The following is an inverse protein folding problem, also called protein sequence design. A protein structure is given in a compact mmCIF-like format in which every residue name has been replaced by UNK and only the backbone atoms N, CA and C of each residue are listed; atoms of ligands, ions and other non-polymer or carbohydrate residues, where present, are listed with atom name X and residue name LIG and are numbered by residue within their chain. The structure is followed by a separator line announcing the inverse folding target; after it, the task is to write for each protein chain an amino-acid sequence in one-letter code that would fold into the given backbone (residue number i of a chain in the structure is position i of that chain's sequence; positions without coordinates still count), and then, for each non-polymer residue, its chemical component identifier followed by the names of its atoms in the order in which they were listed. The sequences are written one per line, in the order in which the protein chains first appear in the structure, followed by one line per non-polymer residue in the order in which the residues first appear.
data_IF_879096315096
#
_entry.id   IF_879096315096
#
_cell.length_a   1.000
_cell.length_b   1.000
_cell.length_c   1.000
_cell.angle_alpha   90.00
_cell.angle_beta   90.00
_cell.angle_gamma   90.00
#
_symmetry.space_group_name_H-M   'P 1'
#
loop_
_entity.id
_entity.type
_entity.pdbx_description
1 polymer ?
#
# COMPACT_ATOMS: atom_id res chain seq x y z
N UNK A 1 39.42 16.56 5.55
CA UNK A 1 38.67 15.88 6.21
C UNK A 1 37.92 14.47 4.93
N UNK A 2 38.30 13.80 4.71
CA UNK A 2 37.85 12.15 4.23
C UNK A 2 36.52 11.64 4.48
N UNK A 3 35.76 12.09 4.42
CA UNK A 3 34.55 12.05 4.55
C UNK A 3 34.09 10.53 3.78
N UNK A 4 33.44 9.66 4.21
CA UNK A 4 33.14 8.52 3.69
C UNK A 4 31.78 9.28 2.65
N UNK A 5 31.68 8.55 1.45
CA UNK A 5 31.21 8.85 -0.05
C UNK A 5 29.26 8.80 0.97
N UNK A 6 28.58 9.62 0.90
CA UNK A 6 27.35 9.65 1.47
C UNK A 6 26.51 8.04 1.13
N UNK A 7 26.22 7.07 1.98
CA UNK A 7 25.00 5.70 1.61
C UNK A 7 24.27 6.57 0.82
N UNK A 8 23.76 6.08 -0.27
CA UNK A 8 22.75 6.46 -1.27
C UNK A 8 21.28 5.48 -0.76
N UNK A 9 20.35 6.07 -1.07
CA UNK A 9 19.46 5.42 -0.30
C UNK A 9 18.86 4.46 -0.92
N UNK A 10 18.13 3.23 -1.16
CA UNK A 10 18.03 1.83 -1.68
C UNK A 10 17.42 2.38 -2.81
N UNK A 11 17.13 1.57 -3.95
CA UNK A 11 17.08 1.59 -5.41
C UNK A 11 15.46 0.68 -4.94
N UNK A 12 15.04 0.02 -3.78
CA UNK A 12 13.97 -0.94 -3.50
C UNK A 12 13.63 -0.69 -2.53
N UNK A 13 12.62 0.13 -1.07
CA UNK A 13 12.44 0.07 -0.37
C UNK A 13 10.56 -0.13 -0.16
N UNK A 14 10.46 -1.28 1.52
CA UNK A 14 8.93 -1.13 1.86
C UNK A 14 8.89 0.27 2.91
N UNK A 15 7.66 0.46 2.78
CA UNK A 15 7.88 2.01 3.78
C UNK A 15 6.37 1.78 4.41
N UNK A 16 5.98 2.36 5.49
CA UNK A 16 5.20 2.44 6.17
C UNK A 16 4.94 3.51 7.54
N UNK A 17 3.64 4.28 7.60
CA UNK A 17 3.46 5.41 8.21
C UNK A 17 2.75 4.40 9.25
N UNK A 18 3.04 4.87 10.43
CA UNK A 18 2.45 4.26 11.67
C UNK A 18 2.10 5.36 12.86
N UNK A 19 0.95 4.76 13.66
CA UNK A 19 0.01 6.06 14.31
C UNK A 19 -0.30 5.17 15.85
N UNK A 20 -0.03 5.76 16.53
CA UNK A 20 -0.65 4.70 17.61
C UNK A 20 -0.48 6.11 18.96
N UNK A 21 -1.47 6.75 19.22
CA UNK A 21 -1.57 7.92 20.25
C UNK A 21 -1.53 7.16 21.53
N UNK A 22 -1.93 6.20 21.72
CA UNK A 22 -2.54 5.64 23.13
C UNK A 22 -2.58 4.27 22.85
N UNK A 23 -3.16 3.47 24.12
CA UNK A 23 -3.22 2.21 23.73
C UNK A 23 -4.50 1.96 24.86
N UNK A 24 -5.25 2.75 25.07
CA UNK A 24 -6.84 2.35 25.13
C UNK A 24 -7.85 2.55 24.60
N UNK A 25 -8.91 2.10 24.57
CA UNK A 25 -10.47 2.13 23.70
C UNK A 25 -9.94 1.60 22.58
N UNK A 26 -10.16 2.25 21.70
CA UNK A 26 -10.37 1.81 20.01
C UNK A 26 -8.51 1.40 20.14
N UNK A 27 -7.66 2.02 20.22
CA UNK A 27 -5.73 1.33 20.30
C UNK A 27 -5.18 -0.01 20.89
N UNK A 28 -6.53 -0.48 22.31
CA UNK A 28 -6.16 -0.88 22.65
C UNK A 28 -5.18 -2.37 22.67
N UNK A 29 -5.43 -2.90 21.26
CA UNK A 29 -5.01 -3.88 20.73
C UNK A 29 -3.71 -3.29 19.67
N UNK A 30 -3.65 -1.98 19.71
CA UNK A 30 -3.42 -1.71 17.70
C UNK A 30 -1.73 -2.08 18.04
N UNK A 31 -1.16 -1.74 19.23
CA UNK A 31 0.23 -2.08 19.11
C UNK A 31 0.75 -3.84 18.81
N UNK A 32 -0.41 -4.23 18.81
CA UNK A 32 0.03 -6.02 18.62
C UNK A 32 -0.44 -6.19 17.45
N UNK A 33 -1.16 -5.22 16.20
CA UNK A 33 -1.96 -5.18 14.95
C UNK A 33 -0.06 -4.73 14.40
N UNK A 34 -0.03 -3.43 14.84
CA UNK A 34 1.25 -2.76 14.41
C UNK A 34 2.55 -3.78 13.97
N UNK A 35 2.59 -4.40 15.31
CA UNK A 35 4.28 -5.29 15.52
C UNK A 35 3.78 -6.60 14.48
N UNK A 36 2.74 -6.87 14.45
CA UNK A 36 2.11 -8.06 13.29
C UNK A 36 2.52 -7.92 12.05
N UNK A 37 2.21 -6.61 11.42
CA UNK A 37 2.08 -5.78 10.47
C UNK A 37 3.56 -5.89 9.87
N UNK A 38 4.14 -5.02 10.60
CA UNK A 38 6.01 -4.87 10.40
C UNK A 38 6.64 -6.43 10.39
N UNK A 39 6.38 -6.75 11.33
CA UNK A 39 6.87 -8.33 11.23
C UNK A 39 6.66 -9.12 10.07
N UNK A 40 5.65 -9.40 9.63
CA UNK A 40 5.43 -9.70 8.17
C UNK A 40 5.81 -8.98 6.91
N UNK A 41 5.46 -8.08 6.83
CA UNK A 41 6.67 -6.76 6.00
C UNK A 41 7.76 -7.26 5.97
N UNK A 42 8.45 -7.08 6.91
CA UNK A 42 10.13 -7.50 6.61
C UNK A 42 10.29 -8.57 6.75
N UNK A 43 9.40 -10.00 6.90
CA UNK A 43 10.36 -11.28 6.35
C UNK A 43 9.61 -11.89 4.94
N UNK A 44 8.19 -10.76 4.58
CA UNK A 44 8.01 -11.34 2.91
C UNK A 44 8.43 -10.63 2.17
N UNK A 45 9.21 -9.24 2.16
CA UNK A 45 9.35 -8.23 1.28
C UNK A 45 11.04 -8.87 0.72
N UNK A 46 12.03 -8.61 2.04
CA UNK A 46 13.36 -9.41 1.50
C UNK A 46 13.96 -7.87 1.00
N UNK A 47 13.25 -7.31 1.51
CA UNK A 47 14.01 -5.36 1.03
C UNK A 47 13.99 -4.52 2.10
N UNK A 48 15.17 -3.26 2.30
CA UNK A 48 15.07 -2.47 3.40
C UNK A 48 13.91 -2.13 3.97
N UNK A 49 13.46 -1.52 5.13
CA UNK A 49 11.71 -1.40 5.90
C UNK A 49 12.29 0.17 6.17
N UNK A 50 11.81 1.31 6.31
CA UNK A 50 11.09 2.22 6.26
C UNK A 50 9.86 2.21 7.01
N UNK A 51 9.96 2.81 8.41
CA UNK A 51 9.02 3.32 9.11
C UNK A 51 9.24 4.78 9.71
N UNK A 52 7.87 5.30 9.58
CA UNK A 52 7.67 6.69 9.63
C UNK A 52 6.47 6.64 10.22
N UNK A 53 7.11 6.93 12.09
CA UNK A 53 6.47 7.18 13.09
C UNK A 53 5.50 8.53 13.36
N UNK A 54 4.71 9.21 12.90
CA UNK A 54 3.76 10.02 12.22
C UNK A 54 2.95 10.44 14.32
N UNK A 55 3.88 10.27 15.12
CA UNK A 55 3.18 11.25 16.81
C UNK A 55 2.89 9.88 17.51
N UNK A 56 3.55 8.80 17.50
CA UNK A 56 2.59 7.67 18.34
C UNK A 56 3.37 7.61 20.01
N UNK A 57 2.58 7.15 20.49
CA UNK A 57 3.09 6.86 22.58
C UNK A 57 4.50 6.30 22.05
N UNK A 58 5.08 6.27 23.66
CA UNK A 58 6.30 5.98 24.00
C UNK A 58 6.20 4.30 23.37
N UNK A 59 5.38 3.64 24.34
CA UNK A 59 5.17 2.10 23.83
C UNK A 59 5.39 1.53 22.25
N UNK A 60 5.22 2.28 21.32
CA UNK A 60 5.16 2.01 19.82
C UNK A 60 7.01 2.62 19.43
N UNK A 61 7.13 3.68 19.43
CA UNK A 61 8.61 4.21 19.98
C UNK A 61 9.57 3.93 20.03
N UNK A 62 9.49 3.08 21.61
CA UNK A 62 10.66 2.63 22.37
C UNK A 62 10.65 1.51 21.39
N UNK A 63 9.80 0.42 21.21
CA UNK A 63 9.76 -1.09 20.53
C UNK A 63 10.50 -0.48 19.20
N UNK A 64 10.10 0.29 18.25
CA UNK A 64 10.80 0.59 16.74
C UNK A 64 11.72 0.98 16.75
N UNK A 65 12.11 1.78 17.98
CA UNK A 65 13.88 2.27 17.71
C UNK A 65 14.80 0.91 18.70
N UNK A 66 14.04 0.21 19.49
CA UNK A 66 15.41 -0.80 20.72
C UNK A 66 14.91 -2.23 19.78
N UNK A 67 13.61 -2.31 19.59
CA UNK A 67 13.81 -4.20 19.38
C UNK A 67 13.49 -4.35 18.19
N UNK A 68 12.20 -3.41 16.94
CA UNK A 68 12.19 -3.46 15.56
C UNK A 68 13.40 -3.33 14.61
N UNK A 69 13.69 -1.99 14.83
CA UNK A 69 14.87 -1.35 14.17
C UNK A 69 14.80 -1.52 12.60
N UNK A 70 13.91 -0.42 12.44
CA UNK A 70 13.81 -0.51 10.78
C UNK A 70 15.02 -0.06 10.12
N UNK A 71 15.12 -0.16 8.67
CA UNK A 71 16.23 0.48 7.66
C UNK A 71 16.53 2.16 7.89
N UNK A 72 15.40 2.22 8.19
CA UNK A 72 15.15 4.20 8.06
C UNK A 72 14.23 4.13 9.21
N UNK A 73 14.32 4.79 10.15
CA UNK A 73 13.55 5.35 11.46
C UNK A 73 13.35 6.63 11.43
N UNK A 74 12.04 7.13 10.90
CA UNK A 74 11.47 8.65 11.32
C UNK A 74 10.56 8.79 12.40
N UNK A 75 10.82 9.42 13.02
CA UNK A 75 10.04 9.73 14.34
C UNK A 75 9.60 11.26 14.43
N UNK A 76 8.43 11.63 13.88
CA UNK A 76 7.68 12.96 14.11
C UNK A 76 6.63 13.52 14.92
N UNK A 77 5.68 14.43 15.01
CA UNK A 77 4.90 14.69 15.59
C UNK A 77 3.73 14.34 14.44
N UNK A 78 2.06 14.12 14.84
CA UNK A 78 1.45 14.23 13.66
C UNK A 78 1.28 15.16 12.89
N UNK A 79 1.60 14.86 12.01
CA UNK A 79 1.76 15.53 10.32
C UNK A 79 0.22 15.59 9.46
N UNK A 80 -0.52 14.27 9.79
CA UNK A 80 -1.46 13.44 8.69
C UNK A 80 -0.70 12.70 7.98
N UNK A 81 -1.81 11.89 7.68
CA UNK A 81 -1.46 10.86 6.46
C UNK A 81 -0.91 11.52 5.41
N UNK A 82 -1.25 11.92 4.62
CA UNK A 82 -0.97 12.19 3.34
C UNK A 82 0.46 13.25 3.41
N UNK A 83 0.10 13.92 4.19
CA UNK A 83 1.65 14.70 4.32
C UNK A 83 2.98 14.04 4.82
N UNK A 84 2.99 12.75 6.11
CA UNK A 84 3.73 12.12 5.69
C UNK A 84 4.38 11.44 5.18
N UNK A 85 2.76 10.47 4.22
CA UNK A 85 3.28 9.82 2.68
C UNK A 85 4.12 11.08 1.61
N UNK A 86 3.67 12.05 1.80
CA UNK A 86 4.51 12.93 0.82
C UNK A 86 5.99 13.31 1.06
N UNK A 87 6.07 13.19 2.25
CA UNK A 87 7.44 13.93 2.68
C UNK A 87 8.32 12.41 2.65
N UNK A 88 7.73 11.04 3.03
CA UNK A 88 8.30 9.99 2.83
C UNK A 88 8.67 9.23 1.34
N UNK A 89 7.82 9.42 0.21
CA UNK A 89 8.05 9.44 -1.23
C UNK A 89 8.99 10.37 -1.74
N UNK A 90 9.14 12.04 -1.12
CA UNK A 90 10.00 12.64 -1.87
C UNK A 90 11.72 12.54 -0.76
N UNK A 91 11.56 11.31 -0.46
CA UNK A 91 12.86 11.26 -0.38
C UNK A 91 13.71 10.48 -0.87
N UNK A 92 13.15 9.93 -2.10
CA UNK A 92 13.94 9.02 -2.58
C UNK A 92 14.16 9.56 -4.43
N UNK A 93 14.58 8.93 -4.92
CA UNK A 93 14.70 9.13 -6.54
C UNK A 93 13.77 8.82 -7.25
N UNK A 94 12.62 9.30 -7.97
CA UNK A 94 11.95 9.33 -9.17
C UNK A 94 12.01 7.41 -9.34
N UNK A 95 12.86 6.75 -9.46
CA UNK A 95 13.39 5.54 -10.18
C UNK A 95 13.08 4.53 -8.93
N UNK A 96 13.09 5.05 -7.81
CA UNK A 96 13.01 3.98 -6.38
C UNK A 96 11.88 2.98 -6.63
N UNK A 97 11.54 2.00 -6.20
CA UNK A 97 10.44 1.19 -6.37
C UNK A 97 10.64 1.41 -4.75
N UNK A 98 9.24 2.46 -4.34
CA UNK A 98 8.45 2.23 -3.11
C UNK A 98 6.99 1.77 -2.91
N UNK A 99 7.41 0.57 -1.81
CA UNK A 99 5.75 -0.24 -1.73
C UNK A 99 5.46 0.70 0.04
N UNK A 100 4.13 0.93 -0.24
CA UNK A 100 3.72 2.19 0.94
C UNK A 100 2.64 1.30 1.44
N UNK A 101 2.55 1.36 2.85
CA UNK A 101 1.30 0.19 3.76
C UNK A 101 0.56 1.18 4.83
N UNK A 102 -0.53 1.21 4.82
CA UNK A 102 -0.92 1.37 5.92
C UNK A 102 -0.38 0.38 7.18
N UNK A 103 -0.87 0.85 8.56
CA UNK A 103 0.28 -0.35 9.79
C UNK A 103 -0.88 -1.64 10.16
N UNK A 104 -2.05 -1.85 9.34
CA UNK A 104 -3.01 -2.95 9.72
C UNK A 104 -2.91 -4.15 8.98
N UNK A 105 -1.83 -4.00 7.81
CA UNK A 105 -1.76 -4.98 6.92
C UNK A 105 -1.15 -6.41 7.34
N UNK A 106 -1.39 -7.72 7.27
CA UNK A 106 -0.70 -9.06 7.01
C UNK A 106 -0.11 -9.41 5.63
N UNK A 107 1.22 -9.43 5.27
CA UNK A 107 1.87 -9.47 4.59
C UNK A 107 2.10 -11.43 4.45
N UNK A 108 2.28 -11.80 3.27
CA UNK A 108 2.54 -13.19 2.85
C UNK A 108 3.75 -13.16 1.96
N UNK A 109 4.48 -14.15 2.10
CA UNK A 109 5.88 -14.59 1.45
C UNK A 109 5.74 -13.82 0.33
N UNK A 110 6.57 -13.55 -0.47
CA UNK A 110 6.82 -13.21 -1.72
C UNK A 110 5.90 -11.96 -2.20
N UNK A 111 4.85 -11.48 -1.35
CA UNK A 111 4.41 -10.44 -1.92
C UNK A 111 4.88 -9.03 -2.58
N UNK A 112 6.11 -8.83 -2.19
CA UNK A 112 6.96 -7.70 -2.93
C UNK A 112 7.94 -8.36 -4.08
N UNK A 113 8.51 -9.57 -4.37
CA UNK A 113 8.91 -9.73 -5.66
C UNK A 113 7.42 -10.22 -6.50
N UNK A 114 6.17 -10.91 -6.42
CA UNK A 114 5.27 -10.96 -6.97
C UNK A 114 5.01 -9.03 -7.72
N UNK A 115 4.57 -8.29 -6.95
CA UNK A 115 4.17 -7.12 -6.97
C UNK A 115 5.42 -6.14 -7.67
N UNK A 116 6.34 -6.58 -7.72
CA UNK A 116 7.28 -5.44 -8.54
C UNK A 116 7.70 -6.74 -9.95
N UNK A 117 7.07 -7.66 -10.24
CA UNK A 117 6.89 -8.46 -11.87
C UNK A 117 5.93 -7.76 -12.27
N UNK A 118 4.76 -7.43 -11.50
CA UNK A 118 3.97 -6.99 -12.46
C UNK A 118 4.34 -5.82 -12.55
N UNK A 119 4.35 -4.46 -11.98
CA UNK A 119 5.07 -3.30 -11.52
C UNK A 119 5.96 -3.51 -13.24
N UNK A 120 7.22 -4.40 -13.27
CA UNK A 120 8.09 -4.10 -14.21
C UNK A 120 7.46 -4.76 -15.89
N UNK A 121 6.51 -5.52 -15.43
CA UNK A 121 5.64 -6.02 -16.60
C UNK A 121 4.95 -5.99 -17.47
N UNK A 122 3.88 -4.74 -16.91
CA UNK A 122 2.99 -4.13 -17.37
C UNK A 122 3.50 -2.77 -17.91
N UNK A 123 3.19 -2.18 -18.76
CA UNK A 123 3.81 -0.94 -19.37
C UNK A 123 2.64 0.28 -18.65
N UNK A 124 3.26 1.57 -18.06
CA UNK A 124 2.78 2.73 -17.86
C UNK A 124 2.08 2.08 -16.41
N UNK A 125 2.75 1.58 -15.87
CA UNK A 125 1.33 1.08 -14.11
C UNK A 125 2.10 2.13 -13.12
N UNK A 126 0.53 2.87 -12.61
CA UNK A 126 0.68 3.75 -11.49
C UNK A 126 0.94 3.25 -10.03
N UNK A 127 0.10 1.89 -9.83
CA UNK A 127 0.16 1.29 -9.03
C UNK A 127 -0.10 -0.12 -8.89
N UNK A 128 0.72 -0.99 -8.54
CA UNK A 128 0.10 -2.41 -8.29
C UNK A 128 -0.35 -2.60 -6.30
N UNK A 129 -1.54 -3.25 -5.83
CA UNK A 129 -1.66 -3.73 -4.65
C UNK A 129 -1.95 -5.49 -4.81
N UNK A 130 -1.58 -5.66 -3.86
CA UNK A 130 -1.31 -7.24 -3.65
C UNK A 130 -2.89 -7.94 -3.31
N UNK A 131 -3.28 -7.09 -2.82
CA UNK A 131 -4.66 -7.39 -2.64
C UNK A 131 -6.13 -6.98 -3.64
N UNK A 132 -6.75 -7.06 -4.31
CA UNK A 132 -7.63 -6.49 -5.55
C UNK A 132 -8.78 -6.78 -4.38
N UNK A 133 -9.59 -5.22 -4.03
CA UNK A 133 -10.77 -4.83 -3.63
C UNK A 133 -11.99 -4.76 -4.57
N UNK A 134 -12.99 -5.51 -4.43
CA UNK A 134 -14.20 -5.58 -5.66
C UNK A 134 -14.36 -4.21 -5.83
N UNK A 135 -14.56 -3.48 -3.99
CA UNK A 135 -15.01 -2.03 -3.90
C UNK A 135 -14.48 -1.03 -5.43
N UNK A 136 -13.13 -1.46 -5.72
CA UNK A 136 -12.18 -0.01 -6.31
C UNK A 136 -12.32 -0.26 -7.70
N UNK A 137 -13.13 -1.69 -8.47
CA UNK A 137 -13.54 -1.75 -9.61
C UNK A 137 -14.52 -0.31 -9.91
N UNK A 138 -15.20 0.11 -8.75
CA UNK A 138 -15.90 1.48 -9.23
C UNK A 138 -15.16 2.75 -9.56
N UNK A 139 -14.40 3.15 -9.12
CA UNK A 139 -13.34 4.35 -9.11
C UNK A 139 -11.54 4.19 -10.39
N UNK A 140 -10.89 3.12 -10.25
CA UNK A 140 -9.85 2.96 -10.08
C UNK A 140 -9.43 2.06 -10.99
N UNK A 141 -9.87 1.73 -12.29
CA UNK A 141 -10.22 0.71 -13.32
C UNK A 141 -9.82 1.46 -14.85
N UNK A 142 -10.54 2.97 -14.67
CA UNK A 142 -10.91 3.39 -16.24
C UNK A 142 -9.53 3.38 -17.11
N UNK A 143 -8.40 4.38 -16.41
CA UNK A 143 -7.07 3.90 -17.97
C UNK A 143 -6.45 2.75 -18.15
N UNK A 144 -6.59 1.78 -17.25
CA UNK A 144 -6.23 0.36 -17.13
C UNK A 144 -6.71 -0.58 -18.15
N UNK A 145 -8.41 -0.59 -18.05
CA UNK A 145 -8.88 -1.48 -18.62
C UNK A 145 -9.41 -0.58 -20.29
N UNK A 146 -9.14 0.60 -20.11
CA UNK A 146 -9.10 1.40 -21.70
C UNK A 146 -7.83 1.16 -22.42
N UNK A 147 -6.59 1.12 -21.17
CA UNK A 147 -5.39 0.56 -22.11
C UNK A 147 -5.59 -0.65 -22.50
N UNK A 148 -6.26 -1.83 -22.07
CA UNK A 148 -6.28 -3.01 -21.84
C UNK A 148 -7.12 -3.59 -23.35
N UNK A 149 -8.17 -2.96 -23.50
CA UNK A 149 -8.70 -2.80 -24.85
C UNK A 149 -8.57 -3.18 -25.90
N UNK A 150 -6.86 -2.07 -26.16
CA UNK A 150 -6.40 -2.40 -27.24
C UNK A 150 -5.34 -3.32 -27.78
N UNK A 151 -4.94 -3.40 -26.37
CA UNK A 151 -3.29 -3.75 -25.82
C UNK A 151 -3.22 -5.33 -25.19
N UNK A 152 -4.47 -5.90 -25.03
CA UNK A 152 -4.39 -6.98 -23.70
C UNK A 152 -5.81 -7.54 -23.67
N UNK A 153 -6.02 -8.85 -23.42
CA UNK A 153 -7.00 -9.32 -22.60
C UNK A 153 -8.00 -9.57 -21.70
N UNK A 154 -8.96 -8.87 -21.92
CA UNK A 154 -9.37 -8.35 -20.36
C UNK A 154 -10.57 -9.55 -20.49
N UNK A 155 -10.69 -10.70 -19.09
CA UNK A 155 -11.70 -10.89 -18.61
C UNK A 155 -12.76 -10.83 -17.34
N UNK A 156 -13.74 -10.74 -17.61
CA UNK A 156 -14.71 -10.86 -16.30
C UNK A 156 -15.08 -11.39 -15.88
N UNK A 157 -15.31 -11.86 -14.16
CA UNK A 157 -16.00 -12.97 -14.02
C UNK A 157 -15.56 -12.45 -12.23
N UNK A 158 -15.97 -14.08 -11.39
CA UNK A 158 -15.93 -13.96 -9.95
C UNK A 158 -14.85 -14.63 -9.85
N UNK A 159 -13.59 -13.80 -9.58
CA UNK A 159 -12.15 -14.77 -9.26
C UNK A 159 -12.05 -14.45 -7.88
N UNK A 160 -12.25 -13.33 -7.20
CA UNK A 160 -12.15 -13.24 -6.10
C UNK A 160 -13.48 -14.28 -5.28
N UNK A 161 -13.11 -15.22 -4.85
CA UNK A 161 -13.19 -15.95 -3.74
C UNK A 161 -14.71 -15.74 -3.02
N UNK A 162 -15.72 -16.12 -2.70
CA UNK A 162 -16.58 -16.15 -0.91
C UNK A 162 -15.62 -15.84 -0.18
N UNK A 163 -14.55 -17.19 0.36
CA UNK A 163 -13.77 -17.18 1.28
C UNK A 163 -12.98 -15.92 1.40
N UNK A 164 -12.35 -15.52 0.49
CA UNK A 164 -11.57 -14.34 0.41
C UNK A 164 -12.65 -12.91 0.70
N UNK A 165 -13.65 -12.87 0.42
CA UNK A 165 -14.39 -11.99 0.74
C UNK A 165 -14.78 -11.50 2.02
N UNK A 166 -14.97 -12.88 2.62
CA UNK A 166 -15.45 -13.34 4.01
C UNK A 166 -14.65 -12.62 5.23
N UNK A 167 -13.11 -12.89 4.85
CA UNK A 167 -12.06 -12.92 5.40
C UNK A 167 -11.88 -11.29 5.34
N UNK A 168 -12.09 -10.86 4.07
CA UNK A 168 -11.76 -9.09 4.05
C UNK A 168 -13.05 -8.69 4.74
N UNK A 169 -14.06 -9.30 4.86
CA UNK A 169 -15.40 -8.35 5.71
C UNK A 169 -15.16 -8.67 7.37
N UNK A 170 -14.60 -9.89 7.97
CA UNK A 170 -14.28 -10.11 9.09
C UNK A 170 -12.67 -9.26 9.98
N UNK A 171 -12.05 -9.03 8.66
CA UNK A 171 -10.75 -8.31 9.28
C UNK A 171 -11.31 -6.69 9.18
N UNK A 172 -12.04 -6.16 8.18
CA UNK A 172 -12.77 -4.70 8.21
C UNK A 172 -13.99 -4.95 9.26
N UNK A 173 -13.85 -5.53 10.39
CA UNK A 173 -15.17 -5.75 11.28
C UNK A 173 -17.17 -5.26 11.08
N UNK A 174 -17.12 -5.72 8.78
CA UNK A 174 -17.97 -5.36 8.69
C UNK A 174 -19.07 -6.69 8.97
N UNK A 175 -20.28 -6.66 8.68
CA UNK A 175 -21.36 -7.95 8.85
C UNK A 175 -20.80 -8.69 7.62
N UNK A 176 -20.39 -9.82 7.85
CA UNK A 176 -20.15 -10.72 6.72
C UNK A 176 -21.15 -11.22 5.43
N UNK A 177 -22.49 -11.32 5.40
CA UNK A 177 -23.19 -11.32 5.17
C UNK A 177 -23.95 -9.99 4.10
N UNK A 178 -24.32 -9.08 5.10
CA UNK A 178 -24.16 -7.47 4.24
C UNK A 178 -23.19 -7.50 3.04
N UNK A 179 -21.91 -7.48 3.37
CA UNK A 179 -20.86 -7.27 2.57
C UNK A 179 -20.50 -8.36 1.66
N UNK A 180 -21.24 -9.92 1.41
CA UNK A 180 -21.24 -10.75 0.63
C UNK A 180 -22.74 -10.38 -0.46
N UNK A 181 -23.37 -9.83 0.10
CA UNK A 181 -24.66 -9.21 -0.53
C UNK A 181 -24.03 -8.21 -1.77
N UNK A 182 -23.85 -6.78 -0.64
CA UNK A 182 -23.40 -5.76 -1.76
C UNK A 182 -22.28 -6.28 -2.65
N UNK A 183 -21.53 -7.15 -2.55
CA UNK A 183 -20.80 -7.78 -3.85
C UNK A 183 -21.13 -8.90 -4.66
N UNK A 184 -22.20 -9.21 -4.53
CA UNK A 184 -22.89 -10.20 -5.12
C UNK A 184 -23.11 -9.89 -6.89
N UNK A 185 -23.27 -8.86 -7.07
CA UNK A 185 -24.02 -8.67 -8.39
C UNK A 185 -22.35 -8.17 -8.82
N UNK A 186 -21.15 -7.66 -8.54
CA UNK A 186 -20.02 -6.98 -8.57
C UNK A 186 -19.60 -7.91 -9.58
N UNK A 187 -18.57 -7.95 -11.02
CA UNK A 187 -17.29 -9.31 -11.47
C UNK A 187 -16.38 -7.92 -11.07
N UNK A 188 -15.20 -9.33 -10.98
CA UNK A 188 -13.73 -9.11 -11.40
C UNK A 188 -13.36 -8.65 -13.06
N UNK A 189 -12.15 -7.83 -12.62
CA UNK A 189 -12.27 -7.37 -14.12
C UNK A 189 -10.35 -7.91 -14.11
N UNK A 190 -9.65 -8.88 -14.69
CA UNK A 190 -8.62 -8.93 -14.77
C UNK A 190 -8.05 -8.99 -16.34
N UNK A 191 -6.56 -8.44 -16.34
CA UNK A 191 -6.08 -8.41 -17.24
C UNK A 191 -4.83 -9.55 -17.90
N UNK A 192 -4.97 -9.80 -19.13
CA UNK A 192 -3.67 -10.65 -19.64
C UNK A 192 -3.18 -9.95 -20.41
N UNK A 193 -1.42 -10.00 -20.40
CA UNK A 193 -0.55 -9.51 -20.82
C UNK A 193 0.76 -10.30 -20.93
N UNK A 194 1.40 -10.60 -21.98
CA UNK A 194 2.25 -11.44 -22.32
C UNK A 194 2.41 -12.37 -21.08
N UNK A 195 1.85 -13.15 -20.97
CA UNK A 195 1.79 -14.53 -20.11
C UNK A 195 1.24 -13.50 -18.17
N UNK A 196 0.88 -12.48 -18.04
CA UNK A 196 1.07 -12.34 -16.65
C UNK A 196 -0.66 -12.34 -16.68
N UNK A 197 -1.12 -12.34 -15.31
CA UNK A 197 -2.45 -11.84 -15.44
C UNK A 197 -2.49 -10.90 -13.65
N UNK A 198 -3.18 -9.57 -14.19
CA UNK A 198 -3.25 -9.01 -13.20
C UNK A 198 -4.84 -8.15 -13.09
N UNK A 199 -5.22 -8.06 -12.00
CA UNK A 199 -6.55 -7.58 -11.90
C UNK A 199 -6.86 -5.87 -12.11
N UNK A 200 -7.56 -5.22 -12.52
CA UNK A 200 -7.56 -4.25 -13.54
C UNK A 200 -8.03 -2.71 -12.32
N UNK A 201 -7.43 -3.32 -10.72
CA UNK A 201 -7.43 -2.25 -10.16
C UNK A 201 -6.50 -2.62 -8.66
N UNK A 202 -6.10 -1.09 -8.34
CA UNK A 202 -5.08 -1.08 -6.79
C UNK A 202 -5.55 0.02 -5.98
N UNK A 203 -5.43 -0.04 -4.99
CA UNK A 203 -5.43 0.51 -3.75
C UNK A 203 -4.49 1.10 -2.79
N UNK A 204 -4.92 2.53 -2.25
CA UNK A 204 -3.71 3.41 -0.99
C UNK A 204 -3.40 2.56 -0.12
N UNK A 205 -4.37 1.67 0.31
CA UNK A 205 -4.11 1.11 1.72
C UNK A 205 -2.67 0.51 1.43
N UNK A 206 -2.64 -0.31 0.38
CA UNK A 206 -0.75 -1.30 0.10
C UNK A 206 -0.44 -0.98 -1.04
N UNK A 207 0.21 -0.51 -1.54
CA UNK A 207 0.92 -0.58 -2.96
C UNK A 207 2.12 -0.65 -3.22
N UNK A 208 2.40 -0.80 -4.72
CA UNK A 208 4.47 -0.68 -4.92
C UNK A 208 3.41 -0.26 -5.80
N UNK A 209 4.94 1.29 -6.30
CA UNK A 209 4.90 1.96 -7.65
C UNK A 209 6.36 2.78 -7.54
N UNK A 210 6.70 3.30 -8.46
CA UNK A 210 7.76 4.03 -8.82
C UNK A 210 7.70 5.70 -7.77
N UNK A 211 8.77 6.08 -7.29
CA UNK A 211 8.30 7.22 -5.91
C UNK A 211 7.52 8.37 -7.24
N UNK A 212 8.53 8.44 -8.41
CA UNK A 212 8.55 9.71 -9.24
C UNK A 212 6.59 9.28 -9.90
N UNK A 213 6.21 8.08 -10.46
CA UNK A 213 5.20 8.29 -10.71
C UNK A 213 4.24 8.90 -9.32
N UNK A 214 3.54 8.19 -8.05
CA UNK A 214 3.25 8.77 -7.25
C UNK A 214 3.35 10.31 -6.47
N UNK A 215 4.73 10.28 -6.73
CA UNK A 215 5.02 11.73 -6.22
C UNK A 215 4.28 12.94 -6.40
N UNK A 216 3.54 13.31 -7.55
CA UNK A 216 2.43 14.00 -8.10
C UNK A 216 0.87 14.39 -7.15
N UNK A 217 0.53 12.98 -6.61
CA UNK A 217 -0.70 12.84 -6.52
C UNK A 217 -0.21 12.53 -4.99
N UNK A 218 0.72 12.83 -4.22
CA UNK A 218 1.19 12.98 -2.79
C UNK A 218 1.07 14.34 -2.43
N UNK A 219 -0.17 14.54 -1.54
CA UNK A 219 -0.86 16.50 -1.25
C UNK A 219 -0.40 16.35 0.09
N UNK A 220 0.14 17.79 0.56
CA UNK A 220 -0.17 18.25 1.67
C UNK A 220 -1.35 18.17 2.08
N UNK A 221 -1.92 18.15 3.12
CA UNK A 221 -3.50 18.12 3.80
C UNK A 221 -2.80 18.17 5.30
N UNK A 222 -3.84 19.49 5.63
CA UNK A 222 -4.34 19.70 7.29
C UNK A 222 -4.91 19.16 7.72
N UNK A 223 -5.27 17.83 7.21
CA UNK A 223 -6.48 16.94 7.58
C UNK A 223 -5.70 15.69 8.25
N UNK A 224 -5.65 14.85 9.48
CA UNK A 224 -5.44 13.55 9.99
C UNK A 224 -5.24 12.56 8.53
N UNK A 225 -6.86 12.37 8.70
CA UNK A 225 -6.89 11.55 7.46
C UNK A 225 -7.65 11.85 6.54
N UNK A 226 -8.26 10.77 5.34
CA UNK A 226 -8.79 11.60 4.20
C UNK A 226 -8.21 11.57 2.76
N UNK A 227 -8.91 11.79 1.50
CA UNK A 227 -7.92 12.00 0.14
C UNK A 227 -7.61 10.81 -0.37
N UNK A 228 -7.59 9.60 0.33
CA UNK A 228 -7.27 7.84 -0.14
C UNK A 228 -8.10 7.70 -1.58
N UNK A 229 -9.06 7.94 -1.50
CA UNK A 229 -9.79 7.45 -2.77
C UNK A 229 -9.34 8.67 -3.86
N UNK A 230 -9.38 9.84 -3.29
CA UNK A 230 -8.79 10.86 -4.55
C UNK A 230 -7.37 10.46 -4.96
N UNK A 231 -6.94 10.27 -4.09
CA UNK A 231 -5.12 9.66 -4.57
C UNK A 231 -5.65 8.50 -5.69
N UNK A 232 -6.09 7.22 -5.27
CA UNK A 232 -6.74 6.12 -6.09
C UNK A 232 -6.81 6.73 -7.53
N UNK A 233 -8.00 7.88 -7.34
CA UNK A 233 -8.75 8.30 -8.73
C UNK A 233 -7.37 9.02 -9.52
N UNK A 234 -7.24 10.09 -8.95
CA UNK A 234 -5.80 10.51 -9.58
C UNK A 234 -4.98 10.04 -10.38
N UNK A 235 -4.29 8.63 -9.57
CA UNK A 235 -3.77 7.97 -10.48
C UNK A 235 -4.19 7.28 -12.00
N UNK A 236 -4.99 6.67 -11.58
CA UNK A 236 -6.25 5.78 -12.42
C UNK A 236 -6.33 6.88 -13.62
N UNK A 237 -6.89 8.40 -13.36
CA UNK A 237 -7.10 9.22 -14.51
C UNK A 237 -5.36 9.62 -15.58
N UNK A 238 -4.30 9.24 -14.66
CA UNK A 238 -3.27 9.49 -15.69
C UNK A 238 -2.28 8.70 -15.90
N UNK A 239 -3.18 7.44 -16.31
CA UNK A 239 -2.86 6.18 -16.72
C UNK A 239 -1.61 5.14 -15.84
#
# INVERSE_FOLDING_TARGET
RNGEAPKHLPSEIAAVITYLPNQDGYFHRRLDVIKACLRSMRDGANVPVMVWDNGSCPALRDWLRDDYRPDILILSHNVGKQSARRAMVGMFSPETIIGVTDDDMLFYPGWWSESVKLLKGFPNVGLVSAWPTRMAFDWATSSTTAWAADNAEIETGHYITQQEETDYATSVGVPVGEHLQRVASRYDIRIRYNGMTAYATAQHCQFIAYAGRIMPYCWYTPYAMGGERSFDEAIDKDG
#
